data_IF_556337255330
#
_entry.id   IF_556337255330
#
_cell.length_a   1.000
_cell.length_b   1.000
_cell.length_c   1.000
_cell.angle_alpha   90.00
_cell.angle_beta   90.00
_cell.angle_gamma   90.00
#
_symmetry.space_group_name_H-M   'P 1'
#
loop_
_entity.id
_entity.type
_entity.pdbx_description
1 polymer ?
#
# COMPACT_ATOMS: atom_id res chain seq x y z
N UNK A 1 14.50 -10.24 -6.85
CA UNK A 1 13.28 -10.48 -7.09
C UNK A 1 12.90 -10.55 -8.60
N UNK A 2 12.24 -11.61 -8.86
CA UNK A 2 12.15 -11.98 -10.06
C UNK A 2 11.02 -10.82 -10.86
N UNK A 3 10.94 -9.89 -11.32
CA UNK A 3 9.66 -9.25 -12.11
C UNK A 3 9.37 -9.31 -13.73
N UNK A 4 10.16 -10.61 -14.12
CA UNK A 4 9.83 -11.18 -15.08
C UNK A 4 8.66 -12.06 -15.47
N UNK A 5 8.21 -12.63 -14.54
CA UNK A 5 6.88 -13.16 -14.47
C UNK A 5 5.55 -12.54 -14.21
N UNK A 6 6.01 -11.17 -14.11
CA UNK A 6 4.28 -10.02 -13.53
C UNK A 6 3.61 -10.22 -14.94
N UNK A 7 4.31 -10.14 -16.12
CA UNK A 7 3.57 -10.31 -17.35
C UNK A 7 2.49 -11.43 -17.42
N UNK A 8 3.10 -12.77 -17.21
CA UNK A 8 2.31 -13.94 -17.10
C UNK A 8 1.29 -13.91 -16.40
N UNK A 9 2.03 -13.12 -14.87
CA UNK A 9 0.60 -13.20 -13.96
C UNK A 9 -0.84 -12.35 -14.17
N UNK A 10 -0.01 -11.24 -14.60
CA UNK A 10 -1.55 -10.16 -15.01
C UNK A 10 -1.92 -10.92 -16.32
N UNK A 11 -1.93 -11.42 -17.38
CA UNK A 11 -1.70 -12.29 -18.35
C UNK A 11 -3.15 -13.38 -17.85
N UNK A 12 -2.59 -14.03 -16.79
CA UNK A 12 -3.45 -15.22 -16.26
C UNK A 12 -4.76 -14.53 -15.92
N UNK A 13 -4.39 -13.63 -14.86
CA UNK A 13 -5.55 -12.99 -13.82
C UNK A 13 -6.24 -12.48 -14.74
N UNK A 14 -5.92 -11.93 -15.84
CA UNK A 14 -6.71 -11.35 -17.02
C UNK A 14 -7.84 -12.60 -17.19
N UNK A 15 -6.72 -13.21 -18.15
CA UNK A 15 -8.14 -15.05 -18.23
C UNK A 15 -8.58 -15.33 -17.57
N UNK A 16 -8.50 -15.51 -16.32
CA UNK A 16 -9.28 -16.16 -15.32
C UNK A 16 -10.25 -15.53 -14.88
N UNK A 17 -10.24 -14.22 -14.61
CA UNK A 17 -11.11 -12.96 -14.37
C UNK A 17 -12.20 -12.61 -15.43
N UNK A 18 -11.64 -12.54 -16.02
CA UNK A 18 -12.82 -12.24 -17.79
C UNK A 18 -12.66 -10.78 -18.06
N UNK A 19 -10.88 -10.34 -17.93
CA UNK A 19 -11.25 -9.05 -17.86
C UNK A 19 -10.37 -8.66 -16.47
N UNK A 20 -9.38 -7.41 -16.24
CA UNK A 20 -9.39 -6.99 -14.60
C UNK A 20 -9.27 -5.17 -15.02
N UNK A 21 -9.70 -4.78 -14.06
CA UNK A 21 -9.66 -3.20 -14.08
C UNK A 21 -9.14 -2.36 -12.62
N UNK A 22 -8.72 -3.55 -11.65
CA UNK A 22 -8.27 -3.13 -10.31
C UNK A 22 -7.07 -4.08 -9.73
N UNK A 23 -6.31 -3.27 -9.15
CA UNK A 23 -5.08 -3.77 -8.85
C UNK A 23 -4.92 -3.49 -7.13
N UNK A 24 -4.80 -3.96 -6.32
CA UNK A 24 -4.22 -4.31 -5.11
C UNK A 24 -2.66 -4.36 -4.62
N UNK A 25 -2.00 -3.52 -4.59
CA UNK A 25 -0.63 -3.59 -4.12
C UNK A 25 -0.45 -3.93 -2.35
N UNK A 26 -0.55 -4.80 -2.30
CA UNK A 26 -1.27 -5.44 -0.46
C UNK A 26 0.32 -6.22 -0.13
N UNK A 27 0.65 -6.70 -0.72
CA UNK A 27 2.84 -7.29 -0.19
C UNK A 27 3.46 -6.38 -0.13
N UNK A 28 4.10 -6.76 1.54
CA UNK A 28 4.66 -6.11 1.82
C UNK A 28 6.26 -6.45 3.08
N UNK A 29 7.02 -6.49 3.56
CA UNK A 29 7.58 -7.13 4.81
C UNK A 29 8.53 -5.71 5.45
N UNK A 30 8.57 -6.30 7.10
CA UNK A 30 9.08 -5.17 7.81
C UNK A 30 9.76 -6.18 8.32
N UNK A 31 11.52 -6.10 8.66
CA UNK A 31 12.31 -7.01 9.29
C UNK A 31 12.70 -6.77 10.91
N UNK A 32 12.41 -5.31 11.42
CA UNK A 32 12.16 -4.47 12.64
C UNK A 32 12.99 -4.90 13.15
N UNK A 33 14.22 -4.15 12.34
CA UNK A 33 15.87 -3.62 12.53
C UNK A 33 15.54 -2.75 13.78
N UNK A 34 16.66 -2.61 14.64
CA UNK A 34 16.36 -1.79 16.04
C UNK A 34 16.65 -0.25 15.74
N UNK A 35 17.50 -0.20 14.58
CA UNK A 35 17.67 1.16 14.12
C UNK A 35 18.36 1.50 12.76
N UNK A 36 19.08 2.46 12.12
CA UNK A 36 19.94 2.48 11.29
C UNK A 36 21.30 1.90 10.88
N UNK A 37 21.86 1.74 11.68
CA UNK A 37 23.06 1.03 12.39
C UNK A 37 23.32 -0.96 12.14
N UNK A 38 22.33 -1.57 12.48
CA UNK A 38 21.70 -2.49 12.73
C UNK A 38 21.50 -3.25 11.26
N UNK A 39 21.21 -2.40 10.14
CA UNK A 39 20.24 -2.70 8.55
C UNK A 39 21.81 -3.50 8.12
N UNK A 40 21.72 -4.40 7.60
CA UNK A 40 22.06 -5.23 6.59
C UNK A 40 22.10 -4.69 5.13
N UNK A 41 22.68 -4.72 3.82
CA UNK A 41 22.21 -4.87 2.80
C UNK A 41 21.38 -6.09 2.36
N UNK A 42 21.37 -6.67 2.89
CA UNK A 42 20.68 -7.88 2.39
C UNK A 42 19.12 -7.53 3.28
N UNK A 43 18.85 -6.76 4.27
CA UNK A 43 17.57 -6.84 4.75
C UNK A 43 17.28 -5.57 3.88
N UNK A 44 18.24 -4.90 3.22
CA UNK A 44 18.07 -3.37 2.66
C UNK A 44 17.23 -3.89 1.90
N UNK A 45 18.19 -4.78 0.62
CA UNK A 45 17.52 -4.72 -0.44
C UNK A 45 16.36 -5.57 -0.68
N UNK A 46 16.13 -6.45 0.68
CA UNK A 46 14.66 -7.83 0.66
C UNK A 46 13.54 -6.46 0.69
N UNK A 47 13.59 -5.71 1.90
CA UNK A 47 12.74 -4.77 1.85
C UNK A 47 12.05 -4.15 0.71
N UNK A 48 13.21 -3.08 0.21
CA UNK A 48 13.06 -2.41 -1.89
C UNK A 48 12.35 -3.07 -2.44
N UNK A 49 13.38 -4.56 -2.19
CA UNK A 49 12.44 -5.54 -3.54
C UNK A 49 11.32 -5.50 -3.52
N UNK A 50 10.31 -6.23 -1.96
CA UNK A 50 9.44 -6.14 -2.03
C UNK A 50 8.22 -5.01 -2.18
N UNK A 51 8.48 -4.13 -1.25
CA UNK A 51 7.69 -3.19 -1.25
C UNK A 51 7.68 -2.22 -1.62
N UNK A 52 9.09 -1.57 -2.72
CA UNK A 52 9.33 -0.36 -3.62
C UNK A 52 9.21 -1.27 -4.82
N UNK A 53 9.83 -1.89 -5.51
CA UNK A 53 9.89 -2.35 -6.58
C UNK A 53 9.04 -3.62 -6.82
N UNK A 54 8.53 -4.89 -6.25
CA UNK A 54 8.09 -5.20 -6.41
C UNK A 54 6.42 -4.37 -6.88
N UNK A 55 5.80 -3.55 -6.40
CA UNK A 55 4.69 -2.98 -6.70
C UNK A 55 5.08 -2.10 -7.84
N UNK A 56 6.08 -1.42 -7.75
CA UNK A 56 6.30 -0.31 -9.13
C UNK A 56 6.38 -1.34 -10.22
N UNK A 57 6.88 -2.24 -10.90
CA UNK A 57 6.83 -3.01 -11.53
C UNK A 57 5.58 -3.63 -12.08
N UNK A 58 4.58 -4.64 -10.93
CA UNK A 58 3.62 -4.88 -11.05
C UNK A 58 2.74 -3.78 -11.56
N UNK A 59 2.74 -2.83 -11.09
CA UNK A 59 1.91 -1.23 -11.32
C UNK A 59 1.91 -1.45 -12.95
N UNK A 60 3.30 -1.25 -13.38
CA UNK A 60 3.32 -0.73 -15.00
C UNK A 60 2.73 -1.79 -15.51
N UNK A 61 3.21 -3.10 -15.14
CA UNK A 61 2.82 -3.91 -16.08
C UNK A 61 0.85 -3.98 -16.14
N UNK A 62 0.04 -3.91 -14.90
CA UNK A 62 -1.02 -3.83 -15.03
C UNK A 62 -1.57 -2.78 -15.85
N UNK A 63 -1.15 -1.18 -15.77
CA UNK A 63 -1.18 -0.21 -16.23
C UNK A 63 -1.61 -0.62 -18.46
N UNK A 64 -0.11 -1.34 -18.00
CA UNK A 64 0.58 -1.64 -19.87
C UNK A 64 -0.86 -2.65 -20.34
N UNK A 65 -1.26 -3.64 -19.66
CA UNK A 65 -2.32 -4.70 -19.73
C UNK A 65 -3.69 -3.70 -20.00
N UNK A 66 -3.91 -2.67 -19.13
CA UNK A 66 -5.45 -1.98 -19.12
C UNK A 66 -5.52 -1.03 -20.53
N UNK A 67 -4.29 -0.84 -20.77
CA UNK A 67 -4.38 -0.19 -21.91
C UNK A 67 -4.16 -1.26 -23.45
N UNK A 68 -3.73 -2.04 -23.42
CA UNK A 68 -3.74 -3.33 -24.23
C UNK A 68 -5.31 -3.43 -24.76
N UNK A 69 -5.75 -3.99 -23.57
CA UNK A 69 -7.12 -4.64 -23.77
C UNK A 69 -8.50 -3.43 -24.00
N UNK A 70 -7.56 -1.95 -23.79
CA UNK A 70 -8.61 -1.03 -23.95
C UNK A 70 -10.09 -1.21 -22.87
N UNK A 71 -9.41 -1.52 -21.80
CA UNK A 71 -10.63 -1.80 -20.33
C UNK A 71 -11.26 -0.30 -20.17
N UNK A 72 -12.66 -0.33 -20.34
CA UNK A 72 -14.35 0.58 -20.57
C UNK A 72 -13.85 0.56 -18.61
N UNK A 73 -14.50 1.70 -18.76
CA UNK A 73 -14.54 2.66 -17.27
C UNK A 73 -13.93 3.06 -16.23
N UNK A 74 -13.82 3.01 -15.13
CA UNK A 74 -12.51 3.31 -14.30
C UNK A 74 -11.48 1.86 -13.56
N UNK A 75 -10.32 2.29 -13.82
CA UNK A 75 -9.35 1.54 -13.48
C UNK A 75 -8.89 2.04 -11.95
N UNK A 76 -8.68 0.89 -11.51
CA UNK A 76 -8.07 0.92 -9.85
C UNK A 76 -7.54 0.72 -9.02
N UNK A 77 -6.18 1.36 -8.93
CA UNK A 77 -4.70 0.85 -7.78
C UNK A 77 -5.08 1.29 -6.87
N UNK A 78 -5.00 0.66 -5.66
CA UNK A 78 -5.06 0.70 -4.54
C UNK A 78 -3.70 -0.07 -3.78
N UNK A 79 -2.84 1.30 -3.00
CA UNK A 79 -1.51 0.83 -2.27
C UNK A 79 -1.95 0.37 -0.69
N UNK A 80 -1.03 -0.73 -0.23
CA UNK A 80 -1.27 -0.73 1.01
C UNK A 80 0.19 -0.05 1.63
N UNK A 81 0.12 1.64 1.90
CA UNK A 81 1.39 2.22 2.70
C UNK A 81 1.39 1.79 4.05
N UNK A 82 1.79 2.76 4.74
CA UNK A 82 1.83 2.84 6.48
C UNK A 82 1.40 4.24 7.12
N UNK A 83 1.02 4.25 8.37
CA UNK A 83 1.28 5.30 9.43
C UNK A 83 2.70 5.98 9.23
N UNK A 84 4.00 4.57 9.31
CA UNK A 84 4.89 5.26 9.34
C UNK A 84 5.86 6.13 8.11
N UNK A 85 5.05 6.27 7.29
CA UNK A 85 5.28 6.95 5.67
C UNK A 85 5.01 8.09 6.18
N UNK A 86 3.54 8.27 7.30
CA UNK A 86 3.78 9.75 7.70
C UNK A 86 4.77 10.83 8.61
N UNK A 87 5.52 9.99 8.61
CA UNK A 87 6.54 10.32 10.41
C UNK A 87 7.46 10.25 9.62
N UNK A 88 8.34 10.97 10.17
CA UNK A 88 10.36 10.32 9.85
C UNK A 88 10.60 8.92 9.99
N UNK A 89 11.67 8.58 9.76
CA UNK A 89 12.17 6.95 9.45
C UNK A 89 13.30 6.98 9.14
N UNK A 90 14.41 6.37 9.50
CA UNK A 90 15.45 5.92 8.54
C UNK A 90 15.91 4.74 8.04
N UNK A 91 14.78 3.55 8.98
CA UNK A 91 14.64 2.35 8.45
C UNK A 91 14.23 1.77 6.81
N UNK A 92 14.45 0.68 6.12
CA UNK A 92 14.33 0.44 4.89
C UNK A 92 12.19 0.92 4.96
N UNK A 93 12.28 -0.12 5.83
CA UNK A 93 10.12 -0.28 5.73
C UNK A 93 10.08 1.44 6.10
N UNK A 94 10.11 2.36 6.49
CA UNK A 94 9.68 3.45 6.55
C UNK A 94 9.95 4.18 5.04
N UNK A 95 11.15 4.16 4.99
CA UNK A 95 11.37 4.93 3.44
C UNK A 95 11.18 4.07 2.62
N UNK A 96 10.28 3.17 2.20
CA UNK A 96 9.48 1.98 1.18
C UNK A 96 8.37 2.76 1.08
N UNK A 97 7.73 2.84 2.51
CA UNK A 97 6.29 3.25 2.60
C UNK A 97 6.17 5.13 2.25
N UNK A 98 7.13 5.84 2.78
CA UNK A 98 7.53 7.08 1.95
C UNK A 98 7.46 7.32 0.30
N UNK A 99 8.30 6.61 -0.06
CA UNK A 99 8.28 6.06 -1.58
C UNK A 99 7.13 5.79 -2.00
N UNK A 100 6.76 4.92 -1.56
CA UNK A 100 5.04 4.56 -2.66
C UNK A 100 4.03 5.61 -2.26
N UNK A 101 4.09 6.42 -0.95
CA UNK A 101 3.29 7.29 -1.38
C UNK A 101 3.44 8.53 -2.20
N UNK A 102 5.20 8.74 -2.42
CA UNK A 102 5.15 9.64 -4.25
C UNK A 102 4.70 9.11 -5.52
N UNK A 103 4.77 7.73 -5.27
CA UNK A 103 4.67 6.90 -6.51
C UNK A 103 2.93 6.83 -6.49
N UNK A 104 2.16 6.69 -5.76
CA UNK A 104 1.00 6.97 -5.81
C UNK A 104 0.37 8.37 -6.48
N UNK A 105 0.77 9.33 -5.66
CA UNK A 105 0.45 11.08 -6.26
C UNK A 105 1.04 11.31 -7.57
N UNK A 106 2.32 10.53 -7.70
CA UNK A 106 2.57 10.89 -9.16
C UNK A 106 2.21 10.12 -10.19
N UNK A 107 1.52 8.89 -10.47
CA UNK A 107 1.02 7.87 -11.19
C UNK A 107 -0.66 8.49 -10.89
N UNK A 108 -1.19 8.70 -9.56
CA UNK A 108 -2.27 9.67 -9.18
C UNK A 108 -2.69 10.58 -10.37
N UNK A 109 -1.38 11.87 -10.88
CA UNK A 109 -1.27 12.73 -11.58
C UNK A 109 -1.55 12.63 -13.12
N UNK A 110 -0.50 11.51 -12.98
CA UNK A 110 -0.26 11.42 -14.65
C UNK A 110 -1.43 10.65 -15.70
N UNK A 111 -1.84 9.64 -15.09
CA UNK A 111 -3.01 9.06 -15.30
C UNK A 111 -4.60 9.23 -15.31
N UNK A 112 -4.42 10.42 -14.77
CA UNK A 112 -6.02 11.07 -14.17
C UNK A 112 -7.10 11.07 -15.27
N UNK A 113 -6.75 11.62 -16.53
CA UNK A 113 -7.14 11.70 -18.05
C UNK A 113 -7.41 10.33 -18.48
N UNK A 114 -6.95 8.90 -18.11
CA UNK A 114 -6.98 7.82 -18.51
C UNK A 114 -7.66 6.81 -17.98
N UNK A 115 -8.55 7.54 -16.93
CA UNK A 115 -9.52 7.26 -15.90
C UNK A 115 -9.06 6.40 -15.11
N UNK A 116 -8.02 6.85 -14.55
CA UNK A 116 -7.14 5.95 -13.29
C UNK A 116 -7.35 6.65 -12.11
N UNK A 117 -7.68 6.12 -10.96
CA UNK A 117 -8.24 6.10 -9.60
C UNK A 117 -6.63 5.22 -9.25
N UNK A 118 -5.80 5.72 -8.23
CA UNK A 118 -5.04 5.60 -7.44
C UNK A 118 -4.47 5.80 -6.31
N UNK A 119 -4.91 5.38 -5.24
CA UNK A 119 -5.03 5.83 -4.09
C UNK A 119 -4.12 5.01 -2.81
N UNK A 120 -3.77 5.37 -1.58
CA UNK A 120 -3.19 4.49 -0.83
C UNK A 120 -4.40 4.44 0.41
N UNK A 121 -4.47 3.14 1.08
CA UNK A 121 -4.39 3.18 3.01
C UNK A 121 -2.90 3.17 3.65
N UNK A 122 -3.24 3.57 4.67
CA UNK A 122 -1.72 3.76 5.66
C UNK A 122 -2.08 3.61 6.88
N UNK A 123 -2.06 2.11 7.03
CA UNK A 123 -2.40 1.60 8.83
C UNK A 123 -1.97 1.74 9.26
N UNK A 124 -2.33 2.11 10.55
CA UNK A 124 -1.27 1.95 11.62
C UNK A 124 -1.36 0.48 12.28
N UNK A 125 -1.14 0.29 13.74
CA UNK A 125 -0.66 -1.35 13.65
C UNK A 125 -1.52 -2.13 14.10
N UNK A 126 -0.98 -2.54 12.88
CA UNK A 126 -2.82 -3.67 12.38
C UNK A 126 -2.13 -5.67 12.68
N UNK A 127 -3.18 -6.01 13.38
CA UNK A 127 -2.66 -7.18 14.01
C UNK A 127 -2.78 -8.13 12.81
N UNK A 128 -1.22 -9.01 12.49
CA UNK A 128 -0.75 -9.76 11.03
C UNK A 128 0.34 -10.22 11.46
N UNK A 129 0.60 -11.40 10.93
CA UNK A 129 2.14 -12.43 11.84
C UNK A 129 3.55 -11.31 10.97
N UNK A 130 3.32 -9.84 10.26
CA UNK A 130 4.23 -9.41 10.72
C UNK A 130 4.29 -8.40 11.60
N UNK A 131 3.27 -8.20 12.82
CA UNK A 131 3.44 -7.50 14.09
C UNK A 131 2.97 -8.43 15.07
N UNK A 132 2.62 -9.34 15.06
CA UNK A 132 1.97 -10.60 16.05
C UNK A 132 0.58 -9.82 16.24
N UNK A 133 0.00 -10.31 17.46
CA UNK A 133 -1.02 -9.93 17.98
C UNK A 133 -2.49 -11.02 17.70
N UNK A 134 -3.11 -11.58 18.30
CA UNK A 134 -4.47 -11.85 17.99
C UNK A 134 -5.44 -11.63 17.71
N UNK A 135 -6.24 -11.30 16.44
CA UNK A 135 -7.32 -10.36 16.31
C UNK A 135 -8.44 -11.25 17.32
N UNK A 136 -8.48 -12.34 18.30
CA UNK A 136 -9.45 -12.70 19.02
C UNK A 136 -9.03 -12.58 20.49
N UNK A 137 -8.01 -12.14 20.54
CA UNK A 137 -6.88 -12.17 22.18
C UNK A 137 -7.48 -9.96 22.48
N UNK A 138 -6.49 -10.14 22.84
CA UNK A 138 -6.17 -9.22 23.95
C UNK A 138 -5.39 -7.93 22.33
N UNK A 139 -6.26 -7.21 22.19
CA UNK A 139 -6.05 -5.71 21.34
C UNK A 139 -5.24 -4.66 21.80
N UNK A 140 -4.96 -4.57 23.23
CA UNK A 140 -4.23 -3.92 23.76
C UNK A 140 -2.54 -3.74 23.46
N UNK A 141 -2.11 -2.57 22.91
CA UNK A 141 -1.04 -2.12 22.76
C UNK A 141 -0.40 -0.79 22.89
N UNK A 142 0.95 -0.90 22.69
CA UNK A 142 1.51 0.48 23.84
C UNK A 142 1.26 1.84 22.96
N UNK A 143 0.76 1.90 22.31
CA UNK A 143 0.64 3.29 21.39
C UNK A 143 0.15 4.51 21.84
N UNK A 144 -0.38 5.48 21.57
CA UNK A 144 -1.21 6.63 22.03
C UNK A 144 -2.57 5.94 21.67
N UNK A 145 -3.45 5.09 20.76
CA UNK A 145 -4.65 4.95 20.57
C UNK A 145 -5.06 3.27 21.35
N UNK A 146 -4.27 2.96 22.04
CA UNK A 146 -4.07 1.97 23.24
C UNK A 146 -4.29 0.62 22.74
N UNK A 147 -4.23 0.29 20.93
CA UNK A 147 -5.09 -0.71 20.72
C UNK A 147 -4.29 -1.02 19.36
N UNK A 148 -4.26 -2.62 18.61
CA UNK A 148 -3.80 -2.78 17.41
C UNK A 148 -5.16 -3.02 16.90
N UNK A 149 -4.92 -2.55 15.74
CA UNK A 149 -6.58 -2.20 14.13
C UNK A 149 -6.42 -3.95 13.67
N UNK A 150 -7.79 -3.70 13.64
CA UNK A 150 -8.04 -5.37 12.97
C UNK A 150 -7.87 -5.13 11.37
N UNK A 151 -7.19 -6.12 10.72
CA UNK A 151 -7.18 -6.06 8.69
C UNK A 151 -8.63 -6.13 8.32
N UNK A 152 -9.83 -6.21 9.34
CA UNK A 152 -11.07 -6.02 8.91
C UNK A 152 -11.36 -3.94 8.45
N UNK A 153 -10.90 -3.56 9.89
CA UNK A 153 -11.10 -2.22 9.60
C UNK A 153 -10.54 -1.38 8.37
N UNK A 154 -8.90 -1.77 8.46
CA UNK A 154 -8.66 -1.39 7.23
C UNK A 154 -9.09 -1.89 5.57
N UNK A 155 -9.72 -3.28 5.88
CA UNK A 155 -9.84 -3.55 4.39
C UNK A 155 -11.94 -2.44 4.13
N UNK A 156 -12.33 -1.99 5.22
CA UNK A 156 -13.32 -0.87 4.91
C UNK A 156 -13.18 0.14 4.06
N UNK A 157 -11.83 0.88 4.46
CA UNK A 157 -11.39 1.75 4.43
C UNK A 157 -11.19 1.54 2.48
N UNK A 158 -10.37 0.43 2.86
CA UNK A 158 -9.65 -0.23 1.06
C UNK A 158 -10.90 -0.80 0.37
N UNK A 159 -12.07 -1.15 0.54
CA UNK A 159 -13.31 -0.99 -0.26
C UNK A 159 -13.87 0.36 -0.85
N UNK A 160 -14.09 1.46 0.59
CA UNK A 160 -14.07 2.53 0.04
C UNK A 160 -13.35 3.58 -0.72
N UNK A 161 -12.27 3.09 -0.66
CA UNK A 161 -11.59 3.34 -2.09
C UNK A 161 -11.52 3.07 -3.32
N UNK A 162 -12.05 1.43 -3.35
CA UNK A 162 -12.08 0.78 -4.36
C UNK A 162 -13.76 1.25 -4.90
N UNK A 163 -14.66 1.88 -4.39
CA UNK A 163 -15.77 1.66 -4.96
C UNK A 163 -16.19 3.04 -5.68
N UNK A 164 -17.59 2.96 -6.04
CA UNK A 164 -17.90 4.50 -6.92
C UNK A 164 -18.00 5.63 -6.07
N UNK A 165 -17.85 5.27 -4.36
CA UNK A 165 -18.27 6.56 -3.42
C UNK A 165 -17.27 7.00 -3.29
N UNK A 166 -16.07 6.58 -3.87
CA UNK A 166 -14.60 7.54 -3.82
C UNK A 166 -14.66 8.10 -4.94
N UNK A 167 -15.19 7.81 -5.62
CA UNK A 167 -14.96 8.42 -7.50
C UNK A 167 -14.21 9.89 -7.57
N UNK A 168 -14.55 10.70 -6.35
CA UNK A 168 -13.40 12.25 -6.85
C UNK A 168 -12.52 11.95 -5.84
N UNK A 169 -11.68 10.76 -5.21
CA UNK A 169 -10.87 10.46 -4.63
C UNK A 169 -9.47 9.96 -5.37
N UNK A 170 -8.53 10.66 -5.80
CA UNK A 170 -7.48 10.34 -6.78
C UNK A 170 -5.87 10.99 -6.01
N UNK A 171 -5.00 10.26 -5.92
CA UNK A 171 -3.51 10.77 -5.19
C UNK A 171 -4.05 10.88 -3.70
N UNK A 172 -5.13 9.78 -3.46
CA UNK A 172 -4.73 10.33 -1.82
C UNK A 172 -4.05 9.31 -1.37
N UNK A 173 -3.78 9.41 0.11
CA UNK A 173 -2.90 8.32 1.22
C UNK A 173 -4.09 8.57 2.31
N UNK A 174 -5.24 7.18 2.35
CA UNK A 174 -6.05 7.57 3.81
C UNK A 174 -5.32 6.79 4.89
N UNK A 175 -5.05 7.87 5.83
CA UNK A 175 -4.14 7.02 7.11
C UNK A 175 -5.41 6.65 8.13
N UNK A 176 -4.87 5.37 8.81
CA UNK A 176 -6.08 4.31 8.85
C UNK A 176 -5.24 4.23 10.89
N UNK A 177 -5.56 5.45 11.67
CA UNK A 177 -4.68 5.27 13.11
C UNK A 177 -5.45 6.24 13.93
N UNK A 178 -6.53 6.55 13.68
CA UNK A 178 -7.48 7.30 14.55
C UNK A 178 -6.54 8.75 14.91
N UNK A 179 -6.21 9.30 14.07
CA UNK A 179 -5.03 10.54 14.35
C UNK A 179 -3.99 10.73 15.19
N UNK A 180 -3.08 8.81 15.33
CA UNK A 180 -1.73 9.45 15.78
C UNK A 180 -1.00 9.93 14.89
N UNK A 181 -1.10 10.34 13.85
CA UNK A 181 0.13 11.35 12.94
C UNK A 181 -0.13 12.43 12.75
N UNK A 182 -1.23 12.59 13.77
CA UNK A 182 -1.52 14.55 13.19
C UNK A 182 -0.59 15.15 14.13
N UNK A 183 0.18 15.80 13.40
CA UNK A 183 1.29 16.60 14.32
C UNK A 183 0.22 17.99 15.09
N UNK A 184 -0.43 17.86 16.16
CA UNK A 184 -1.04 18.77 16.73
C UNK A 184 0.45 19.45 17.73
N UNK A 185 0.14 20.51 17.83
CA UNK A 185 1.11 21.16 19.04
C UNK A 185 0.33 22.01 19.95
N UNK A 186 -0.76 21.33 20.19
CA UNK A 186 -1.86 21.13 21.61
C UNK A 186 -0.65 20.76 22.55
N UNK A 187 -0.41 21.66 23.68
CA UNK A 187 0.35 21.04 25.13
C UNK A 187 -0.92 21.92 26.14
#
# INVERSE_FOLDING_TARGET
>A
QDTTSFKEFIDKADQMLGGINCLVNNAGISLHEEGFLAVSPQQFDSQVGTNLRGCFFLTQTFIEKCNETHVKGTKNILFTSSETSMTVDERPYGLTKAALNSLVQGLAYRYVNENFRINAVAPGVTVSDMVGGDANGDLRYGNITHRYYLPEEVAEVASFLLSDASNCLNGQILVCNEGKTINARWK
#
